data_IF_733151904075
#
_entry.id   IF_733151904075
#
_cell.length_a   1.000
_cell.length_b   1.000
_cell.length_c   1.000
_cell.angle_alpha   90.00
_cell.angle_beta   90.00
_cell.angle_gamma   90.00
#
_symmetry.space_group_name_H-M   'P 1'
#
loop_
_entity.id
_entity.type
_entity.pdbx_description
1 polymer ?
#
# COMPACT_ATOMS: atom_id res chain seq x y z
N UNK A 1 -21.40 -3.20 25.28
CA UNK A 1 -20.94 -4.16 24.05
C UNK A 1 -19.79 -3.66 24.00
N UNK A 2 -18.90 -5.22 24.21
CA UNK A 2 -17.49 -4.96 23.54
C UNK A 2 -17.37 -5.06 22.00
N UNK A 3 -16.91 -4.10 21.26
CA UNK A 3 -16.44 -4.31 20.07
C UNK A 3 -15.18 -4.55 19.66
N UNK A 4 -15.04 -5.93 19.15
CA UNK A 4 -13.78 -6.50 18.49
C UNK A 4 -12.43 -5.88 17.49
N UNK A 5 -13.28 -4.80 17.49
CA UNK A 5 -12.94 -4.03 16.09
C UNK A 5 -12.12 -3.04 16.66
N UNK A 6 -10.98 -2.81 16.52
CA UNK A 6 -9.97 -1.49 15.79
C UNK A 6 -10.21 -0.61 15.45
N UNK A 7 -9.91 0.87 15.80
CA UNK A 7 -9.95 2.05 14.92
C UNK A 7 -9.54 1.63 13.94
N UNK A 8 -8.21 0.42 13.49
CA UNK A 8 -7.61 0.43 12.36
C UNK A 8 -8.17 -0.90 11.44
N UNK A 9 -8.69 -0.92 11.63
CA UNK A 9 -9.18 -2.43 11.41
C UNK A 9 -9.92 -2.25 9.70
N UNK A 10 -10.61 -1.00 9.80
CA UNK A 10 -10.85 -0.83 8.26
C UNK A 10 -9.92 -0.76 7.15
N UNK A 11 -8.88 -0.22 7.80
CA UNK A 11 -7.63 -0.45 6.83
C UNK A 11 -7.02 -1.36 6.21
N UNK A 12 -6.93 -1.70 7.00
CA UNK A 12 -5.87 -3.10 7.46
C UNK A 12 -6.52 -4.69 6.91
N UNK A 13 -7.83 -4.14 6.69
CA UNK A 13 -8.55 -5.24 5.59
C UNK A 13 -7.63 -6.16 4.40
N UNK A 14 -7.27 -6.76 4.20
CA UNK A 14 -6.42 -7.60 3.15
C UNK A 14 -7.74 -7.82 2.11
N UNK A 15 -7.65 -7.18 0.80
CA UNK A 15 -8.03 -7.29 -0.58
C UNK A 15 -7.76 -7.53 -1.36
N UNK A 16 -8.07 -7.93 -2.70
CA UNK A 16 -7.31 -8.34 -3.88
C UNK A 16 -6.07 -9.07 -4.08
N UNK A 17 -6.19 -9.89 -3.28
CA UNK A 17 -4.60 -11.19 -3.02
C UNK A 17 -4.47 -12.08 -4.12
N UNK A 18 -3.41 -11.95 -4.15
CA UNK A 18 -2.59 -13.00 -5.45
C UNK A 18 -2.36 -12.85 -6.71
N UNK A 19 -1.22 -11.18 -6.61
CA UNK A 19 -0.45 -10.71 -7.71
C UNK A 19 1.04 -11.91 -7.49
N UNK A 20 1.36 -12.39 -8.33
CA UNK A 20 2.23 -13.97 -8.23
C UNK A 20 3.68 -13.29 -9.20
N UNK A 21 4.87 -13.24 -8.57
CA UNK A 21 5.95 -12.30 -9.35
C UNK A 21 7.11 -12.71 -8.91
N UNK A 22 7.90 -12.46 -9.63
CA UNK A 22 9.44 -13.14 -9.21
C UNK A 22 10.43 -12.26 -8.91
N UNK A 23 9.53 -11.01 -8.70
CA UNK A 23 9.87 -9.72 -7.67
C UNK A 23 9.27 -8.81 -6.88
N UNK A 24 10.01 -8.19 -5.98
CA UNK A 24 9.21 -7.16 -5.04
C UNK A 24 9.79 -5.79 -4.74
N UNK A 25 9.70 -4.87 -4.36
CA UNK A 25 10.23 -3.61 -4.26
C UNK A 25 9.33 -3.05 -3.04
N UNK A 26 10.00 -3.27 -2.05
CA UNK A 26 9.07 -2.25 -0.91
C UNK A 26 8.60 -0.60 -1.25
N UNK A 27 7.43 -0.26 -1.00
CA UNK A 27 7.11 0.88 -1.26
C UNK A 27 6.70 1.10 -2.96
N UNK A 28 7.19 0.02 -4.10
CA UNK A 28 7.24 0.54 -4.82
C UNK A 28 6.51 -1.12 -5.67
N UNK A 29 5.83 -1.73 -4.96
CA UNK A 29 5.38 -2.89 -5.96
C UNK A 29 6.03 -3.75 -6.46
N UNK A 30 5.07 -5.34 -7.05
CA UNK A 30 5.54 -6.58 -7.56
C UNK A 30 6.47 -6.19 -9.43
N UNK A 31 7.28 -6.71 -9.38
CA UNK A 31 8.19 -7.24 -10.68
C UNK A 31 8.39 -7.90 -11.23
N UNK A 32 8.13 -8.51 -12.57
CA UNK A 32 8.07 -9.24 -13.12
C UNK A 32 7.27 -10.62 -13.13
N UNK A 33 5.86 -9.86 -13.11
CA UNK A 33 4.53 -10.87 -13.02
C UNK A 33 4.31 -12.16 -13.67
N UNK A 34 4.11 -13.29 -13.16
CA UNK A 34 3.73 -14.40 -13.76
C UNK A 34 2.88 -14.76 -14.73
N UNK A 35 1.84 -13.77 -14.07
CA UNK A 35 0.71 -14.03 -14.94
C UNK A 35 -0.59 -13.82 -14.28
N UNK A 36 -1.70 -13.94 -14.89
CA UNK A 36 -3.44 -13.90 -13.94
C UNK A 36 -3.35 -15.23 -12.99
N UNK A 37 -3.87 -15.30 -11.97
CA UNK A 37 -4.39 -15.94 -11.11
C UNK A 37 -6.20 -16.01 -11.30
N UNK A 38 -6.37 -17.40 -11.00
CA UNK A 38 -7.54 -17.66 -10.28
C UNK A 38 -8.01 -18.53 -9.07
N UNK A 39 -9.16 -18.08 -8.66
CA UNK A 39 -9.87 -18.92 -7.04
C UNK A 39 -8.68 -18.24 -5.86
N UNK A 40 -8.01 -17.54 -5.60
CA UNK A 40 -7.36 -17.56 -4.49
C UNK A 40 -6.04 -17.83 -4.66
N UNK A 41 -5.37 -17.85 -3.35
CA UNK A 41 -4.28 -19.24 -2.98
C UNK A 41 -3.93 -19.32 -1.57
N UNK A 42 -3.40 -19.67 -1.32
CA UNK A 42 -2.58 -20.41 -0.10
C UNK A 42 -1.55 -20.41 0.15
N UNK A 43 -0.81 -18.98 1.04
CA UNK A 43 0.61 -19.36 1.72
C UNK A 43 0.44 -20.25 3.35
N UNK A 44 1.41 -20.90 3.42
CA UNK A 44 1.60 -21.50 4.81
C UNK A 44 2.63 -21.56 5.24
N UNK A 45 2.81 -21.29 6.21
CA UNK A 45 4.72 -21.37 7.32
C UNK A 45 3.95 -21.92 8.48
N UNK A 46 4.31 -23.64 8.61
CA UNK A 46 4.25 -24.17 9.89
C UNK A 46 5.65 -24.55 10.39
N UNK A 47 5.68 -23.85 11.71
CA UNK A 47 6.68 -24.42 12.92
C UNK A 47 6.33 -25.61 13.47
N UNK A 48 7.65 -26.27 13.67
CA UNK A 48 7.93 -27.36 13.80
C UNK A 48 8.34 -27.54 15.16
N UNK A 49 7.91 -27.73 16.18
CA UNK A 49 7.53 -27.20 17.46
C UNK A 49 8.71 -28.88 18.56
N UNK A 50 9.83 -29.17 18.89
CA UNK A 50 10.33 -29.54 20.01
C UNK A 50 10.85 -29.39 21.54
N UNK A 51 10.25 -30.24 22.19
CA UNK A 51 10.90 -30.07 23.81
C UNK A 51 11.55 -31.10 24.24
N UNK A 52 12.91 -30.23 24.52
CA UNK A 52 13.95 -31.34 24.91
C UNK A 52 13.59 -32.63 25.90
N UNK A 53 14.06 -33.78 25.69
CA UNK A 53 13.47 -35.12 26.79
C UNK A 53 14.41 -35.20 27.67
N UNK A 54 13.77 -34.21 28.59
CA UNK A 54 14.13 -34.14 30.39
C UNK A 54 13.29 -34.73 30.99
N UNK A 55 13.54 -36.02 31.68
CA UNK A 55 12.93 -36.70 32.50
C UNK A 55 11.96 -35.74 33.30
N UNK A 56 10.46 -36.06 33.75
CA UNK A 56 9.64 -35.72 34.33
C UNK A 56 9.53 -34.47 33.77
N UNK A 57 9.56 -33.86 32.70
CA UNK A 57 9.22 -32.65 31.66
C UNK A 57 7.39 -32.95 31.02
N UNK A 58 6.52 -31.76 31.34
CA UNK A 58 5.48 -32.40 30.77
C UNK A 58 5.37 -31.65 29.28
N UNK A 59 4.18 -32.30 28.12
CA UNK A 59 4.63 -32.12 27.21
C UNK A 59 3.86 -30.52 27.37
N UNK A 60 4.29 -29.60 26.03
CA UNK A 60 3.44 -28.53 25.90
C UNK A 60 4.51 -27.41 27.42
N UNK A 61 5.68 -27.96 28.18
CA UNK A 61 5.93 -26.58 29.13
C UNK A 61 6.59 -25.42 28.24
N UNK A 62 6.19 -24.30 29.00
CA UNK A 62 6.19 -22.86 28.59
C UNK A 62 7.87 -22.66 29.10
N UNK A 63 8.85 -22.08 27.75
CA UNK A 63 10.02 -22.03 28.43
C UNK A 63 10.73 -22.66 27.89
N UNK A 64 10.52 -24.41 27.55
CA UNK A 64 11.36 -25.37 27.35
C UNK A 64 10.83 -25.66 25.24
N UNK A 65 10.26 -24.65 25.09
CA UNK A 65 9.38 -25.26 23.58
C UNK A 65 11.19 -24.47 22.32
N UNK A 66 10.98 -25.12 21.84
CA UNK A 66 12.53 -24.88 20.45
C UNK A 66 11.47 -25.16 19.40
N UNK A 67 11.43 -24.67 18.80
CA UNK A 67 11.35 -24.38 16.96
C UNK A 67 13.00 -25.02 15.90
N UNK A 68 12.37 -26.27 15.51
CA UNK A 68 13.66 -26.96 14.70
C UNK A 68 13.59 -26.07 13.49
N UNK A 69 12.47 -25.97 12.80
CA UNK A 69 12.26 -25.61 11.40
C UNK A 69 10.90 -25.24 11.36
N UNK A 70 10.67 -24.80 9.74
CA UNK A 70 9.51 -24.25 9.36
C UNK A 70 8.97 -24.55 7.74
N UNK A 71 8.08 -25.80 7.75
CA UNK A 71 7.70 -26.10 6.24
C UNK A 71 6.61 -24.95 5.45
N UNK A 72 6.94 -24.05 4.87
CA UNK A 72 6.74 -23.14 3.68
C UNK A 72 6.16 -23.67 2.39
N UNK A 73 4.59 -23.13 2.69
CA UNK A 73 4.38 -23.62 0.85
C UNK A 73 3.57 -22.17 0.70
N UNK A 74 3.22 -22.30 -0.88
CA UNK A 74 2.28 -21.06 -1.31
C UNK A 74 1.94 -22.33 -2.36
N UNK A 75 0.45 -21.86 -2.45
CA UNK A 75 -0.48 -22.41 -3.50
C UNK A 75 -1.59 -21.75 -4.19
N UNK A 76 -1.75 -21.65 -5.59
CA UNK A 76 -2.65 -21.28 -6.39
C UNK A 76 -2.63 -21.68 -7.70
N UNK A 77 -3.65 -21.12 -8.26
CA UNK A 77 -4.07 -21.63 -9.96
C UNK A 77 -3.94 -20.62 -10.69
N UNK A 78 -2.93 -20.43 -11.62
CA UNK A 78 -2.85 -19.17 -12.81
C UNK A 78 -3.42 -20.08 -13.68
N UNK A 79 -3.90 -19.24 -14.53
CA UNK A 79 -4.76 -19.50 -15.91
C UNK A 79 -4.50 -18.95 -17.14
N UNK A 80 -2.72 -17.86 -16.84
CA UNK A 80 -2.32 -17.57 -18.06
C UNK A 80 -0.76 -18.79 -18.58
N UNK A 81 -0.82 -19.13 -19.61
CA UNK A 81 0.08 -19.90 -20.19
C UNK A 81 1.42 -19.10 -19.82
N UNK A 82 2.28 -18.57 -19.36
CA UNK A 82 3.68 -17.89 -19.48
C UNK A 82 4.90 -18.94 -19.38
N UNK A 83 5.54 -19.18 -20.27
CA UNK A 83 6.81 -19.46 -20.45
C UNK A 83 7.44 -19.16 -19.04
N UNK A 84 7.56 -18.57 -17.67
CA UNK A 84 7.56 -18.56 -17.04
C UNK A 84 7.40 -19.38 -15.91
N UNK A 85 5.86 -19.27 -15.62
CA UNK A 85 4.41 -19.67 -15.05
C UNK A 85 5.17 -21.05 -15.03
N UNK A 86 5.16 -21.43 -16.68
CA UNK A 86 4.99 -23.16 -16.52
C UNK A 86 5.91 -23.94 -16.29
N UNK A 87 7.49 -22.91 -16.85
CA UNK A 87 9.05 -23.09 -16.06
C UNK A 87 8.64 -23.81 -14.47
N UNK A 88 7.81 -22.65 -13.80
CA UNK A 88 8.35 -22.76 -12.71
C UNK A 88 7.19 -23.94 -12.01
N UNK A 89 6.19 -24.19 -12.90
CA UNK A 89 5.07 -25.44 -13.01
C UNK A 89 5.70 -26.81 -13.00
N UNK A 90 7.21 -26.63 -13.90
CA UNK A 90 7.58 -27.78 -14.14
C UNK A 90 8.62 -28.22 -12.97
N UNK A 91 8.98 -27.30 -11.92
CA UNK A 91 9.87 -27.39 -11.56
C UNK A 91 11.51 -27.29 -11.63
N UNK A 92 11.91 -27.54 -12.66
CA UNK A 92 12.88 -27.13 -13.60
C UNK A 92 13.05 -27.65 -14.71
N UNK A 93 13.64 -26.76 -15.68
CA UNK A 93 13.69 -27.48 -17.55
C UNK A 93 14.55 -26.11 -17.93
N UNK A 94 14.14 -26.31 -19.21
CA UNK A 94 14.63 -24.96 -20.64
C UNK A 94 12.99 -24.67 -21.26
N UNK A 95 13.07 -23.46 -21.61
CA UNK A 95 12.03 -23.07 -23.04
C UNK A 95 13.21 -23.01 -24.16
N UNK A 96 12.53 -23.03 -25.19
CA UNK A 96 13.24 -22.47 -26.63
C UNK A 96 11.53 -21.96 -27.57
N UNK A 97 12.28 -21.03 -27.85
CA UNK A 97 11.13 -20.31 -28.72
C UNK A 97 11.50 -20.07 -29.79
N UNK A 98 10.88 -20.95 -31.09
CA UNK A 98 11.01 -20.38 -32.81
C UNK A 98 9.97 -19.46 -33.17
N UNK A 99 9.61 -18.82 -34.37
CA UNK A 99 8.89 -18.04 -34.84
C UNK A 99 7.05 -18.61 -34.89
N UNK A 100 7.11 -19.52 -34.29
CA UNK A 100 5.40 -20.32 -33.90
C UNK A 100 5.42 -20.94 -32.92
N UNK A 101 6.30 -21.47 -31.81
CA UNK A 101 6.40 -22.44 -31.22
C UNK A 101 7.29 -21.84 -30.19
N UNK A 102 6.79 -21.89 -29.02
CA UNK A 102 7.72 -22.27 -27.31
C UNK A 102 7.59 -23.61 -26.68
N UNK A 103 8.74 -23.99 -26.71
CA UNK A 103 8.31 -25.67 -26.23
C UNK A 103 8.99 -25.85 -24.49
N UNK A 104 8.67 -25.99 -23.95
CA UNK A 104 8.84 -26.21 -22.59
C UNK A 104 9.02 -27.69 -22.72
N UNK A 105 10.31 -27.78 -22.47
CA UNK A 105 11.28 -29.01 -21.47
C UNK A 105 11.84 -29.45 -20.22
N UNK A 106 11.08 -30.04 -19.42
CA UNK A 106 11.34 -30.37 -18.40
C UNK A 106 12.35 -31.06 -17.91
N UNK A 107 13.09 -30.74 -17.08
CA UNK A 107 14.78 -31.58 -16.84
C UNK A 107 14.39 -32.70 -15.74
N UNK A 108 15.15 -33.48 -15.58
CA UNK A 108 15.28 -34.94 -14.74
C UNK A 108 16.50 -35.10 -13.70
N UNK A 109 16.90 -35.40 -12.81
CA UNK A 109 18.17 -35.06 -12.10
C UNK A 109 18.06 -34.40 -10.96
N UNK A 110 19.67 -34.03 -10.58
CA UNK A 110 20.01 -33.13 -10.09
C UNK A 110 19.11 -31.78 -10.44
N UNK A 111 18.37 -30.87 -9.38
CA UNK A 111 18.22 -29.18 -9.73
C UNK A 111 19.14 -28.92 -9.32
N UNK A 112 19.64 -27.50 -10.31
CA UNK A 112 20.81 -26.88 -10.10
C UNK A 112 20.29 -25.64 -8.90
N UNK A 113 20.98 -25.12 -8.39
CA UNK A 113 20.90 -24.01 -7.36
C UNK A 113 20.63 -22.75 -7.84
N UNK A 114 20.81 -22.85 -9.33
CA UNK A 114 20.37 -21.47 -10.06
C UNK A 114 18.61 -21.36 -10.40
N UNK A 115 18.16 -22.63 -10.06
CA UNK A 115 16.95 -22.75 -10.22
C UNK A 115 15.68 -22.64 -9.22
N UNK A 116 16.54 -22.45 -8.14
CA UNK A 116 15.63 -21.94 -6.92
C UNK A 116 15.28 -20.51 -6.75
N UNK A 117 14.58 -19.94 -7.02
CA UNK A 117 14.75 -18.19 -7.15
C UNK A 117 13.64 -17.96 -6.38
N UNK A 118 13.61 -17.00 -5.92
CA UNK A 118 12.53 -16.21 -4.73
C UNK A 118 11.15 -16.19 -5.62
N UNK A 119 10.28 -16.57 -4.61
CA UNK A 119 8.54 -16.24 -5.42
C UNK A 119 7.73 -15.23 -4.80
N UNK A 120 7.33 -14.31 -5.26
CA UNK A 120 6.80 -13.13 -3.72
C UNK A 120 4.34 -13.35 -4.82
N UNK A 121 3.87 -13.52 -3.93
CA UNK A 121 3.02 -12.91 -3.17
C UNK A 121 2.48 -11.43 -2.89
N UNK A 122 1.87 -10.75 -3.60
CA UNK A 122 1.56 -9.79 -3.28
C UNK A 122 -0.02 -9.44 -3.43
N UNK A 123 -0.72 -8.61 -2.65
CA UNK A 123 -1.80 -7.79 -2.23
C UNK A 123 -1.94 -6.52 -1.90
N UNK A 124 -3.03 -5.67 -2.25
CA UNK A 124 -3.84 -4.58 -1.22
C UNK A 124 -4.12 -4.44 0.20
N UNK A 125 -4.11 -3.91 1.13
CA UNK A 125 -4.87 -3.34 2.09
C UNK A 125 -6.07 -2.66 1.89
N UNK A 126 -7.30 -2.38 2.62
CA UNK A 126 -8.26 -1.45 2.07
C UNK A 126 -8.11 -0.21 1.60
N UNK A 127 -7.19 0.48 2.73
CA UNK A 127 -6.64 1.50 2.06
C UNK A 127 -5.52 2.20 1.01
N UNK A 128 -5.28 0.80 0.36
CA UNK A 128 -4.43 0.65 -1.26
C UNK A 128 -3.23 0.42 -0.65
N UNK A 129 -2.55 0.18 0.44
CA UNK A 129 -1.46 -0.25 0.64
C UNK A 129 -0.65 -1.82 0.41
N UNK A 130 0.13 -1.88 -0.26
CA UNK A 130 1.18 -3.88 -0.35
C UNK A 130 1.20 -3.88 0.55
N UNK A 131 0.91 -5.15 0.88
CA UNK A 131 1.20 -6.55 1.55
C UNK A 131 1.85 -7.33 0.84
N UNK A 132 2.89 -7.66 0.66
CA UNK A 132 3.90 -9.03 -0.15
C UNK A 132 4.65 -10.14 0.68
N UNK A 133 4.40 -11.32 0.41
CA UNK A 133 5.24 -12.43 1.20
C UNK A 133 6.42 -12.82 -0.24
N UNK A 134 7.56 -13.16 0.66
CA UNK A 134 8.34 -13.87 0.00
C UNK A 134 8.34 -15.16 0.21
N UNK A 135 8.31 -16.06 -0.78
CA UNK A 135 9.07 -17.28 -0.48
C UNK A 135 10.28 -17.82 -0.54
N UNK A 136 11.22 -18.23 -0.13
CA UNK A 136 12.49 -18.08 -0.27
C UNK A 136 13.32 -19.44 -0.98
N UNK A 137 13.86 -19.27 -2.37
CA UNK A 137 14.25 -20.56 -3.09
C UNK A 137 13.05 -21.37 -3.34
N UNK A 138 12.33 -20.89 -4.01
CA UNK A 138 11.05 -21.31 -4.44
C UNK A 138 11.20 -22.43 -5.44
N UNK A 139 10.77 -23.63 -4.99
CA UNK A 139 10.54 -24.66 -5.91
C UNK A 139 9.04 -25.98 -5.86
N UNK A 140 8.89 -25.88 -6.78
CA UNK A 140 7.11 -26.23 -7.00
C UNK A 140 7.73 -28.45 -6.77
N UNK A 141 6.59 -28.03 -6.13
CA UNK A 141 6.38 -29.84 -5.32
C UNK A 141 5.31 -31.12 -5.85
N UNK A 142 4.41 -30.44 -6.70
CA UNK A 142 3.20 -30.61 -6.89
C UNK A 142 3.26 -31.06 -8.57
N UNK A 143 4.46 -30.57 -9.33
CA UNK A 143 4.57 -30.81 -10.72
C UNK A 143 3.58 -29.84 -11.67
N UNK A 144 3.50 -30.33 -12.99
CA UNK A 144 2.36 -29.83 -14.06
C UNK A 144 1.34 -30.29 -13.84
N UNK A 145 0.19 -29.32 -13.52
CA UNK A 145 -1.15 -30.23 -13.44
C UNK A 145 -2.05 -28.73 -14.23
N UNK A 146 -2.42 -29.31 -15.35
CA UNK A 146 -3.25 -28.71 -15.91
C UNK A 146 -4.98 -29.21 -16.22
N UNK A 147 -6.05 -28.01 -15.74
CA UNK A 147 -6.81 -28.65 -15.10
C UNK A 147 -8.32 -27.61 -16.72
N UNK A 148 -8.99 -28.64 -16.73
CA UNK A 148 -10.19 -28.01 -18.18
C UNK A 148 -11.69 -28.54 -17.76
N UNK A 149 -12.36 -27.60 -17.48
CA UNK A 149 -13.77 -27.66 -17.62
C UNK A 149 -14.92 -26.90 -17.80
N UNK A 150 -16.19 -27.94 -18.17
CA UNK A 150 -17.26 -26.84 -18.72
C UNK A 150 -17.61 -25.41 -18.57
N UNK A 151 -17.52 -24.67 -19.11
CA UNK A 151 -17.35 -22.94 -18.30
C UNK A 151 -16.46 -22.94 -17.64
N UNK A 152 -16.00 -23.24 -17.46
CA UNK A 152 -14.70 -22.86 -16.42
C UNK A 152 -13.76 -22.58 -17.29
N UNK A 153 -12.68 -21.97 -16.61
CA UNK A 153 -11.37 -21.17 -17.48
C UNK A 153 -10.39 -22.03 -17.10
N UNK A 154 -9.60 -22.73 -17.76
CA UNK A 154 -8.29 -23.44 -18.21
C UNK A 154 -7.64 -22.87 -17.28
N UNK A 155 -6.97 -23.88 -16.34
CA UNK A 155 -6.09 -23.45 -14.90
C UNK A 155 -4.86 -24.57 -14.89
N UNK A 156 -3.85 -23.90 -14.38
CA UNK A 156 -2.63 -25.01 -13.94
C UNK A 156 -2.13 -24.74 -12.64
N UNK A 157 -1.68 -25.59 -11.49
CA UNK A 157 -1.40 -25.15 -10.38
C UNK A 157 0.04 -25.02 -10.13
N UNK A 158 0.32 -24.02 -9.13
CA UNK A 158 1.81 -23.84 -8.77
C UNK A 158 1.41 -24.14 -7.08
N UNK A 159 2.51 -24.80 -6.97
CA UNK A 159 2.22 -25.15 -5.62
C UNK A 159 4.05 -25.46 -5.06
N UNK A 160 4.29 -24.38 -4.47
CA UNK A 160 6.05 -24.34 -4.20
C UNK A 160 6.35 -24.53 -2.84
N UNK A 161 7.58 -25.17 -2.45
CA UNK A 161 7.91 -24.90 -1.28
C UNK A 161 9.20 -23.89 -1.54
N UNK A 162 9.47 -23.70 -0.06
CA UNK A 162 10.32 -22.31 0.28
C UNK A 162 11.11 -23.69 0.76
N UNK A 163 12.55 -23.31 0.34
CA UNK A 163 13.80 -24.03 1.05
C UNK A 163 15.04 -23.56 1.39
N UNK A 164 15.44 -24.18 2.88
CA UNK A 164 16.76 -23.57 3.53
C UNK A 164 17.69 -24.08 2.23
N UNK A 165 18.91 -22.95 2.59
CA UNK A 165 20.38 -23.24 1.67
C UNK A 165 21.33 -23.82 2.82
N UNK A 166 22.06 -24.71 2.72
CA UNK A 166 23.36 -25.44 3.41
C UNK A 166 23.62 -24.17 3.98
N UNK A 167 23.85 -22.86 3.50
CA UNK A 167 24.40 -21.66 4.82
C UNK A 167 23.36 -20.71 5.59
N UNK A 168 22.29 -21.50 5.60
CA UNK A 168 21.11 -21.00 6.13
C UNK A 168 19.85 -21.58 7.07
N UNK A 169 20.48 -22.33 7.37
CA UNK A 169 19.54 -23.82 8.30
C UNK A 169 18.82 -23.08 9.06
N UNK A 170 19.33 -22.55 10.24
CA UNK A 170 18.92 -21.22 11.00
C UNK A 170 17.96 -20.15 10.48
N UNK A 171 17.64 -19.78 9.24
CA UNK A 171 16.90 -18.61 8.73
C UNK A 171 15.37 -19.55 8.10
N UNK A 172 14.61 -18.93 8.27
CA UNK A 172 12.82 -19.86 8.06
C UNK A 172 13.15 -18.89 6.61
N UNK A 173 12.67 -20.09 5.72
CA UNK A 173 12.60 -19.57 3.97
C UNK A 173 11.34 -18.65 3.72
N UNK A 174 11.07 -18.06 4.41
CA UNK A 174 10.02 -16.75 3.91
C UNK A 174 10.40 -15.32 4.98
N UNK A 175 9.95 -14.44 4.25
CA UNK A 175 9.70 -13.21 4.84
C UNK A 175 8.28 -12.21 4.17
N UNK A 176 7.26 -12.03 5.28
CA UNK A 176 6.31 -10.69 5.33
C UNK A 176 6.93 -9.60 5.30
N UNK A 177 6.25 -8.75 4.41
CA UNK A 177 6.44 -7.15 4.00
C UNK A 177 4.56 -6.92 4.45
N UNK A 178 4.55 -5.92 5.25
CA UNK A 178 3.54 -4.94 5.26
C UNK A 178 4.42 -3.53 5.00
N UNK A 179 3.45 -2.59 3.97
CA UNK A 179 3.72 -1.42 3.36
C UNK A 179 3.27 -0.64 4.83
N UNK A 180 3.77 0.19 5.46
CA UNK A 180 3.51 1.04 6.32
C UNK A 180 3.70 2.26 5.81
N UNK A 181 4.18 3.17 5.05
CA UNK A 181 4.41 4.11 3.99
C UNK A 181 2.77 4.83 4.05
N UNK A 182 2.70 6.32 4.47
CA UNK A 182 1.60 7.34 4.74
C UNK A 182 1.24 7.41 3.29
N UNK A 183 0.40 7.31 2.67
CA UNK A 183 0.15 7.92 1.42
C UNK A 183 0.42 9.53 1.23
N UNK A 184 1.62 9.56 0.65
CA UNK A 184 1.42 11.09 1.00
C UNK A 184 0.60 12.19 0.39
N UNK A 185 0.36 12.73 1.40
CA UNK A 185 -0.79 13.81 1.13
C UNK A 185 -0.09 14.96 0.23
N UNK A 186 -0.72 15.17 -1.05
CA UNK A 186 -0.03 16.21 -1.67
C UNK A 186 0.49 17.76 -1.18
N UNK A 187 1.23 18.10 -1.68
CA UNK A 187 1.78 19.34 -0.18
C UNK A 187 0.48 20.55 -0.18
N UNK A 188 0.04 20.78 1.30
CA UNK A 188 -0.89 21.67 1.13
C UNK A 188 -0.51 23.22 0.17
N UNK A 189 -1.71 23.80 -0.76
CA UNK A 189 -1.42 24.91 -1.42
C UNK A 189 -3.17 25.81 -1.18
N UNK A 190 -2.96 26.70 -1.61
CA UNK A 190 -3.48 27.82 -1.53
C UNK A 190 -4.04 27.27 -3.16
N UNK A 191 -5.07 27.09 -3.59
CA UNK A 191 -5.71 26.67 -4.42
C UNK A 191 -6.31 28.02 -5.24
N UNK A 192 -6.95 28.64 -4.43
CA UNK A 192 -7.37 30.21 -4.70
C UNK A 192 -7.79 30.86 -3.45
N UNK A 193 -8.07 32.06 -4.04
CA UNK A 193 -8.56 33.15 -3.37
C UNK A 193 -9.83 34.21 -3.97
N UNK A 194 -10.80 34.20 -3.19
CA UNK A 194 -11.94 35.14 -4.06
C UNK A 194 -12.17 36.60 -2.33
N UNK A 195 -12.39 37.54 -2.93
CA UNK A 195 -12.02 38.16 -4.09
C UNK A 195 -10.42 37.57 -4.88
N UNK A 196 -10.09 37.93 -5.77
CA UNK A 196 -9.05 37.35 -6.51
C UNK A 196 -7.75 38.94 -5.75
N UNK A 197 -6.44 38.40 -5.41
CA UNK A 197 -5.51 39.24 -5.38
C UNK A 197 -5.19 40.52 -6.89
N UNK A 198 -5.44 41.82 -5.92
CA UNK A 198 -5.60 42.88 -6.42
C UNK A 198 -6.77 42.99 -7.32
N UNK A 199 -7.77 42.62 -6.92
CA UNK A 199 -9.21 42.82 -7.48
C UNK A 199 -10.00 43.92 -6.75
N UNK A 200 -10.53 45.31 -7.79
CA UNK A 200 -11.19 46.32 -7.03
C UNK A 200 -12.79 46.25 -7.04
N UNK A 201 -13.55 45.91 -6.79
CA UNK A 201 -15.42 46.31 -6.41
C UNK A 201 -15.61 45.88 -5.27
N UNK A 202 -17.18 45.25 -5.44
CA UNK A 202 -17.71 45.02 -4.34
C UNK A 202 -17.44 43.79 -3.34
N UNK A 203 -17.25 44.01 -2.18
CA UNK A 203 -17.25 42.83 -1.44
C UNK A 203 -17.35 42.23 -0.48
N UNK A 204 -18.24 41.03 0.20
CA UNK A 204 -18.91 41.09 0.93
C UNK A 204 -18.12 39.80 2.25
N UNK A 205 -17.44 39.17 1.65
CA UNK A 205 -16.82 37.96 2.31
C UNK A 205 -15.50 37.65 1.57
N UNK A 206 -14.63 36.16 2.15
CA UNK A 206 -13.63 36.33 1.60
C UNK A 206 -13.48 34.63 1.23
N UNK A 207 -13.70 33.78 0.01
CA UNK A 207 -13.83 32.67 0.06
C UNK A 207 -11.75 32.38 0.08
N UNK A 208 -11.28 31.19 1.01
CA UNK A 208 -10.23 30.83 0.51
C UNK A 208 -10.62 29.10 0.32
N UNK A 209 -9.98 28.63 -0.65
CA UNK A 209 -9.57 27.50 -0.99
C UNK A 209 -8.35 26.31 -1.65
N UNK A 210 -8.64 25.29 -0.61
CA UNK A 210 -6.80 24.72 -0.70
C UNK A 210 -7.07 23.35 -1.40
N UNK A 211 -6.28 22.87 -1.62
CA UNK A 211 -6.25 20.98 -2.28
C UNK A 211 -6.34 20.31 -1.23
N UNK A 212 -6.46 20.66 0.20
CA UNK A 212 -6.45 19.62 1.16
C UNK A 212 -7.17 20.14 2.04
N UNK A 213 -8.18 19.38 2.75
CA UNK A 213 -8.86 19.61 4.46
C UNK A 213 -8.18 20.53 5.51
N UNK A 214 -8.47 21.31 6.03
CA UNK A 214 -7.60 22.14 6.67
C UNK A 214 -8.67 21.91 8.13
N UNK A 215 -7.09 21.91 9.22
CA UNK A 215 -7.63 21.30 10.49
C UNK A 215 -7.20 22.36 11.61
N UNK A 216 -7.03 23.41 10.72
CA UNK A 216 -6.34 24.85 11.89
C UNK A 216 -6.15 25.92 11.12
N UNK A 217 -6.64 27.31 11.43
CA UNK A 217 -6.77 28.39 10.31
C UNK A 217 -5.97 29.51 11.21
N UNK A 218 -5.24 30.22 10.75
CA UNK A 218 -4.40 31.52 11.34
C UNK A 218 -4.52 32.52 9.69
N UNK A 219 -5.65 32.95 10.21
CA UNK A 219 -6.02 34.06 8.85
C UNK A 219 -6.34 35.49 9.87
N UNK A 220 -5.50 36.52 9.27
CA UNK A 220 -5.92 37.96 9.44
C UNK A 220 -6.28 38.97 8.15
N UNK A 221 -7.18 39.98 8.59
CA UNK A 221 -7.51 40.52 7.59
C UNK A 221 -7.64 42.02 8.22
N UNK A 222 -6.79 42.93 7.36
CA UNK A 222 -6.39 44.17 8.07
C UNK A 222 -6.72 44.85 7.32
N UNK A 223 -7.16 46.12 7.69
CA UNK A 223 -7.20 47.98 7.09
C UNK A 223 -6.06 48.17 6.09
N UNK A 224 -5.10 48.44 4.86
CA UNK A 224 -4.05 48.84 4.62
C UNK A 224 -2.94 49.95 5.08
N UNK A 225 -4.47 50.94 5.05
CA UNK A 225 -3.41 52.38 5.41
C UNK A 225 -3.63 52.50 7.19
N UNK A 226 -3.96 51.95 7.76
CA UNK A 226 -3.72 51.70 9.41
C UNK A 226 -3.46 50.36 9.94
N UNK A 227 -3.43 49.31 9.45
CA UNK A 227 -2.83 48.48 10.08
C UNK A 227 -4.20 47.31 10.58
N UNK A 228 -5.18 47.84 10.90
CA UNK A 228 -5.96 47.57 12.37
C UNK A 228 -6.85 46.45 11.60
N UNK A 229 -7.04 45.55 12.47
CA UNK A 229 -7.62 44.47 12.10
C UNK A 229 -9.38 44.35 12.26
N UNK A 230 -9.92 43.79 11.39
CA UNK A 230 -10.83 43.89 10.62
C UNK A 230 -11.52 42.21 11.33
N UNK A 231 -12.33 42.77 12.25
CA UNK A 231 -13.46 41.72 13.14
C UNK A 231 -14.41 41.27 12.43
N UNK A 232 -14.27 39.83 12.01
CA UNK A 232 -15.41 38.70 11.36
C UNK A 232 -15.04 37.06 11.83
N UNK A 233 -16.22 36.48 11.24
CA UNK A 233 -16.60 34.99 11.68
C UNK A 233 -15.64 34.32 10.16
N UNK A 234 -15.50 33.29 10.81
CA UNK A 234 -14.71 32.00 10.14
C UNK A 234 -15.60 30.96 9.71
N UNK A 235 -15.57 30.21 8.55
CA UNK A 235 -16.46 28.93 8.52
C UNK A 235 -15.46 28.51 7.71
N UNK A 236 -15.90 27.02 7.63
CA UNK A 236 -15.65 25.55 6.63
C UNK A 236 -16.86 25.46 6.20
N UNK A 237 -16.77 24.88 5.03
CA UNK A 237 -17.39 23.86 3.90
C UNK A 237 -17.50 23.07 4.76
N UNK A 238 -18.22 21.94 4.28
CA UNK A 238 -18.50 20.44 5.27
C UNK A 238 -17.26 19.67 4.59
N UNK A 239 -17.05 19.75 3.19
CA UNK A 239 -15.28 18.99 3.04
C UNK A 239 -14.32 19.83 3.81
N UNK A 240 -14.42 20.99 4.73
CA UNK A 240 -13.13 21.56 5.06
C UNK A 240 -11.89 21.98 4.27
N UNK A 241 -12.32 22.09 2.67
CA UNK A 241 -11.24 22.83 1.83
C UNK A 241 -11.75 23.98 1.30
N UNK A 242 -12.77 24.95 1.85
CA UNK A 242 -12.69 26.40 2.12
C UNK A 242 -13.17 27.01 2.89
N UNK A 243 -12.14 28.16 3.15
CA UNK A 243 -12.31 28.49 4.33
C UNK A 243 -12.96 29.99 4.20
N UNK A 244 -13.98 30.40 4.82
CA UNK A 244 -14.79 31.38 4.33
C UNK A 244 -14.58 32.62 5.65
N UNK A 245 -14.22 33.82 5.30
CA UNK A 245 -14.20 35.14 6.35
C UNK A 245 -15.35 35.80 6.05
N UNK A 246 -16.33 36.46 6.81
CA UNK A 246 -17.30 37.22 6.90
C UNK A 246 -16.85 38.39 7.77
N UNK A 247 -16.95 39.04 7.88
CA UNK A 247 -16.37 40.78 8.35
C UNK A 247 -17.93 41.11 9.19
N UNK A 248 -17.59 41.43 10.71
CA UNK A 248 -19.15 41.77 11.39
C UNK A 248 -19.59 43.05 10.92
N UNK A 249 -19.31 43.64 10.10
CA UNK A 249 -19.59 45.45 9.62
C UNK A 249 -18.97 45.38 7.90
N UNK A 250 -19.84 45.98 7.16
CA UNK A 250 -19.22 45.87 6.18
C UNK A 250 -17.68 46.57 5.61
N UNK A 251 -17.04 45.89 4.36
CA UNK A 251 -15.85 46.45 4.77
C UNK A 251 -15.26 47.81 4.12
N UNK A 252 -15.13 49.20 4.47
CA UNK A 252 -14.90 50.10 4.12
C UNK A 252 -13.97 50.35 2.66
N UNK A 253 -14.51 51.48 2.07
CA UNK A 253 -14.06 51.74 0.67
C UNK A 253 -12.41 52.20 0.79
N UNK A 254 -11.96 50.78 0.46
CA UNK A 254 -10.44 51.19 0.79
C UNK A 254 -9.62 49.80 0.54
N UNK A 255 -8.08 49.72 -0.03
CA UNK A 255 -7.05 48.91 0.51
C UNK A 255 -7.22 47.59 1.62
N UNK A 256 -7.47 46.29 1.30
CA UNK A 256 -7.25 45.55 2.34
C UNK A 256 -6.45 44.45 1.80
N UNK A 257 -5.85 43.88 3.14
CA UNK A 257 -4.61 42.42 3.35
C UNK A 257 -5.30 41.37 3.59
N UNK A 258 -4.99 40.24 3.66
CA UNK A 258 -5.28 39.38 3.91
C UNK A 258 -4.12 38.41 4.46
N UNK A 259 -3.80 38.12 5.36
CA UNK A 259 -2.92 37.20 5.55
C UNK A 259 -3.24 36.26 5.89
N UNK A 260 -2.51 35.24 5.51
CA UNK A 260 -2.67 33.83 5.25
C UNK A 260 -1.22 33.05 6.30
N UNK A 261 -1.27 32.94 7.63
CA UNK A 261 0.25 32.23 8.13
C UNK A 261 -0.35 30.77 9.15
N UNK A 262 -0.03 29.91 8.79
CA UNK A 262 0.12 29.01 9.95
C UNK A 262 -1.21 28.00 9.69
N UNK A 263 -1.88 28.00 8.37
CA UNK A 263 -2.47 27.22 8.37
C UNK A 263 -2.40 25.71 8.23
N UNK A 264 -3.33 24.78 8.90
CA UNK A 264 -2.37 23.53 8.57
C UNK A 264 -3.66 22.48 7.99
N UNK A 265 -3.53 21.73 7.06
CA UNK A 265 -4.41 20.22 7.15
C UNK A 265 -4.48 19.01 7.82
N UNK A 266 -5.31 18.24 7.59
CA UNK A 266 -5.33 17.21 8.51
C UNK A 266 -4.37 16.22 8.46
N UNK A 267 -3.64 16.41 7.48
CA UNK A 267 -2.12 15.34 7.34
C UNK A 267 -0.94 15.97 8.42
N UNK A 268 -1.41 17.77 9.17
CA UNK A 268 -0.49 18.20 9.92
C UNK A 268 0.70 18.98 9.18
N UNK A 269 0.90 19.09 7.99
CA UNK A 269 1.04 20.15 6.96
C UNK A 269 0.68 21.48 7.11
N UNK A 270 2.00 22.08 6.84
CA UNK A 270 1.51 23.80 7.08
C UNK A 270 1.84 24.50 5.99
N UNK A 271 0.78 25.18 5.52
CA UNK A 271 0.73 26.12 4.43
C UNK A 271 2.03 27.24 4.44
N UNK A 272 2.82 27.26 3.53
CA UNK A 272 3.69 28.85 3.39
C UNK A 272 2.87 29.77 3.70
N UNK A 273 3.63 31.09 4.58
CA UNK A 273 3.04 31.94 4.90
C UNK A 273 2.65 32.82 2.87
N UNK A 274 1.70 33.30 3.01
CA UNK A 274 0.76 33.97 1.72
C UNK A 274 0.03 35.33 2.45
N UNK A 275 0.16 36.40 1.66
CA UNK A 275 -0.35 37.45 1.45
C UNK A 275 -1.43 37.45 0.33
N UNK A 276 -2.34 38.52 0.47
CA UNK A 276 -3.50 38.70 -0.34
C UNK A 276 -4.11 39.86 -0.25
N UNK A 277 -4.11 41.03 -1.26
CA UNK A 277 -4.66 42.19 -1.39
C UNK A 277 -6.14 42.43 -2.42
N UNK A 278 -7.06 43.09 -1.80
CA UNK A 278 -8.43 43.55 -2.70
C UNK A 278 -8.57 44.91 -2.17
N UNK A 279 -9.23 45.78 -2.92
CA UNK A 279 -9.76 46.71 -3.08
C UNK A 279 -11.51 46.86 -3.13
N UNK A 280 -11.76 47.61 -2.29
CA UNK A 280 -13.52 47.71 -2.17
C UNK A 280 -13.51 49.54 -2.75
N UNK A 281 -14.59 49.20 -3.66
CA UNK A 281 -14.64 50.65 -4.20
C UNK A 281 -15.85 51.15 -3.56
#
# INVERSE_FOLDING_TARGET
MLTPIRTETAQNIALNMFVLSTGYTPGSGPTGELGATTGGGTFTATPEFRVPGLNGLRKNTKGFMVIDEWDVSLKCSAVELTEAGLLLAAGYGSAATDANVTTITPAQGLVPDSEYADLWVSGNTSDGKIFAICIKNALNNNGVQLSFADKDTGKYDIDVRGNYTAATLDTPPFTIYLDKSVATADAIALSSIAPTAGSTGAVSKIDMTFNNAISSHAVTVVLASTGAIIDGAFSYDAPHKVLTFTPTSAFASALHIVNITGVKDIYGQTLASATSTFTVA
#
